data_IF_436691998740
#
_entry.id   IF_436691998740
#
_cell.length_a   1.000
_cell.length_b   1.000
_cell.length_c   1.000
_cell.angle_alpha   90.00
_cell.angle_beta   90.00
_cell.angle_gamma   90.00
#
_symmetry.space_group_name_H-M   'P 1'
#
loop_
_entity.id
_entity.type
_entity.pdbx_description
1 polymer ?
#
# COMPACT_ATOMS: atom_id res chain seq x y z
N UNK A 1 43.77 -18.85 4.02
CA UNK A 1 43.06 -19.75 4.32
C UNK A 1 41.47 -18.69 5.10
N UNK A 2 42.19 -18.39 6.16
CA UNK A 2 41.31 -18.30 7.37
C UNK A 2 40.67 -16.43 6.58
N UNK A 3 41.34 -15.71 6.53
CA UNK A 3 40.62 -14.20 5.75
C UNK A 3 39.69 -14.50 4.93
N UNK A 4 39.88 -15.47 3.70
CA UNK A 4 38.70 -15.71 2.69
C UNK A 4 37.74 -16.63 3.16
N UNK A 5 37.82 -17.42 3.93
CA UNK A 5 36.54 -17.74 4.89
C UNK A 5 35.60 -17.12 5.74
N UNK A 6 36.52 -16.36 6.44
CA UNK A 6 35.62 -15.48 7.09
C UNK A 6 34.60 -14.41 5.91
N UNK A 7 35.17 -13.98 4.91
CA UNK A 7 34.77 -13.05 3.97
C UNK A 7 33.37 -13.97 3.38
N UNK A 8 34.08 -14.80 3.20
CA UNK A 8 32.40 -15.95 2.53
C UNK A 8 32.01 -15.93 3.46
N UNK A 9 32.19 -15.90 4.54
CA UNK A 9 31.05 -16.35 6.32
C UNK A 9 30.22 -14.88 6.09
N UNK A 10 30.98 -13.99 6.34
CA UNK A 10 30.15 -12.40 5.95
C UNK A 10 29.16 -12.15 4.90
N UNK A 11 29.58 -12.95 3.36
CA UNK A 11 28.84 -12.48 2.20
C UNK A 11 27.56 -13.63 2.52
N UNK A 12 27.93 -14.54 2.59
CA UNK A 12 26.70 -15.72 2.83
C UNK A 12 25.71 -15.37 3.64
N UNK A 13 26.20 -14.90 5.09
CA UNK A 13 25.40 -13.43 6.35
C UNK A 13 24.73 -12.42 6.01
N UNK A 14 24.80 -12.01 5.07
CA UNK A 14 24.43 -10.68 4.22
C UNK A 14 23.55 -10.71 3.51
N UNK A 15 23.74 -12.25 2.21
CA UNK A 15 22.93 -12.53 1.86
C UNK A 15 21.50 -13.07 2.59
N UNK A 16 21.53 -14.32 3.53
CA UNK A 16 20.65 -14.65 4.30
C UNK A 16 19.84 -13.65 5.03
N UNK A 17 20.44 -13.00 5.21
CA UNK A 17 19.53 -11.65 5.87
C UNK A 17 18.68 -11.13 5.16
N UNK A 18 19.26 -10.29 3.93
CA UNK A 18 18.75 -10.02 2.60
C UNK A 18 17.53 -10.48 2.36
N UNK A 19 17.88 -12.07 2.09
CA UNK A 19 16.43 -13.01 1.55
C UNK A 19 15.66 -12.93 3.11
N UNK A 20 15.94 -13.19 4.26
CA UNK A 20 14.71 -12.76 5.22
C UNK A 20 13.82 -11.64 5.41
N UNK A 21 14.79 -10.53 5.54
CA UNK A 21 14.45 -8.98 5.19
C UNK A 21 13.25 -8.72 4.23
N UNK A 22 13.55 -9.10 3.07
CA UNK A 22 13.18 -8.62 1.96
C UNK A 22 11.65 -9.88 1.76
N UNK A 23 11.68 -11.16 2.02
CA UNK A 23 10.79 -12.09 2.42
C UNK A 23 9.72 -11.18 3.69
N UNK A 24 9.54 -11.28 5.04
CA UNK A 24 8.88 -10.52 5.54
C UNK A 24 8.48 -9.32 5.09
N UNK A 25 9.39 -8.24 4.72
CA UNK A 25 8.95 -7.06 3.86
C UNK A 25 7.61 -7.19 2.66
N UNK A 26 8.32 -8.04 2.05
CA UNK A 26 7.43 -8.55 0.92
C UNK A 26 6.05 -9.47 1.32
N UNK A 27 5.95 -10.13 2.21
CA UNK A 27 5.10 -10.66 2.69
C UNK A 27 3.87 -9.59 3.66
N UNK A 28 4.45 -8.85 4.04
CA UNK A 28 3.78 -8.22 4.81
C UNK A 28 2.72 -7.25 4.11
N UNK A 29 3.34 -6.51 3.17
CA UNK A 29 3.52 -5.61 2.25
C UNK A 29 2.52 -6.21 0.85
N UNK A 30 2.30 -7.34 0.61
CA UNK A 30 1.69 -7.99 -0.28
C UNK A 30 0.36 -8.03 0.41
N UNK A 31 0.18 -8.59 1.61
CA UNK A 31 -0.96 -9.33 2.79
C UNK A 31 -1.62 -7.85 2.60
N UNK A 32 -0.91 -6.57 3.16
CA UNK A 32 -1.45 -5.43 3.03
C UNK A 32 -2.12 -4.90 1.98
N UNK A 33 -1.61 -4.85 0.49
CA UNK A 33 -1.85 -4.77 -0.76
C UNK A 33 -3.81 -5.67 -1.20
N UNK A 34 -3.13 -6.65 -0.92
CA UNK A 34 -4.35 -8.03 -1.22
C UNK A 34 -5.45 -7.85 -0.36
N UNK A 35 -5.16 -7.26 1.19
CA UNK A 35 -6.83 -7.08 1.64
C UNK A 35 -7.45 -6.13 2.08
N UNK A 36 -6.31 -5.00 2.36
CA UNK A 36 -6.75 -3.67 2.70
C UNK A 36 -6.42 -3.05 1.43
N UNK A 37 -5.75 -2.85 0.19
CA UNK A 37 -5.63 -1.90 -0.56
C UNK A 37 -4.14 -0.64 -0.09
N UNK A 38 -3.61 -1.47 1.29
CA UNK A 38 -2.43 -0.84 1.07
C UNK A 38 -1.60 -0.64 0.68
N UNK A 39 -0.47 0.51 0.61
CA UNK A 39 0.72 0.50 -0.58
C UNK A 39 1.91 -0.11 0.30
N UNK A 40 2.52 -0.70 -0.68
CA UNK A 40 3.31 -1.82 -0.57
C UNK A 40 4.82 -0.69 0.53
N UNK A 41 4.79 0.71 0.14
CA UNK A 41 5.93 1.86 0.66
C UNK A 41 5.68 1.40 2.15
N UNK A 42 4.25 1.81 3.00
CA UNK A 42 4.74 1.08 3.97
C UNK A 42 4.97 0.36 5.03
N UNK A 43 5.55 -0.37 4.52
CA UNK A 43 6.15 -1.99 5.03
C UNK A 43 7.34 -2.31 4.46
N UNK A 44 7.92 -2.10 3.49
CA UNK A 44 8.94 -2.10 2.24
C UNK A 44 9.64 -1.21 2.79
N UNK A 45 9.57 0.03 2.80
CA UNK A 45 10.36 1.15 2.99
C UNK A 45 11.53 1.05 4.25
N UNK A 46 10.47 1.19 5.52
CA UNK A 46 10.96 1.03 6.75
C UNK A 46 11.37 -0.19 7.29
N UNK A 47 11.53 -1.05 6.90
CA UNK A 47 12.03 -2.14 6.93
C UNK A 47 12.98 -2.62 6.23
N UNK A 48 13.64 -2.20 4.98
CA UNK A 48 14.82 -1.86 4.24
C UNK A 48 15.51 -1.05 4.91
N UNK A 49 14.84 0.10 5.39
CA UNK A 49 16.15 0.87 5.60
C UNK A 49 16.52 0.77 7.53
N UNK A 50 15.73 0.02 8.33
CA UNK A 50 15.97 -0.39 9.58
C UNK A 50 17.10 -1.70 9.78
N UNK A 51 17.06 -2.88 8.66
CA UNK A 51 17.31 -3.80 9.01
C UNK A 51 18.50 -3.69 7.30
N UNK A 52 18.67 -3.61 6.55
CA UNK A 52 19.72 -3.73 5.40
C UNK A 52 20.19 -2.39 5.68
N UNK A 53 20.07 -1.02 6.45
CA UNK A 53 20.55 0.07 6.65
C UNK A 53 20.45 0.76 4.90
N UNK A 54 19.41 0.82 4.35
CA UNK A 54 19.48 1.34 2.57
C UNK A 54 19.04 2.70 2.84
N UNK A 55 19.32 3.01 2.00
CA UNK A 55 19.27 4.62 1.92
C UNK A 55 17.60 4.67 1.47
N UNK A 56 17.39 5.81 2.55
CA UNK A 56 15.66 6.33 2.69
C UNK A 56 14.94 5.94 1.10
N UNK A 57 15.77 7.25 0.16
CA UNK A 57 15.05 7.63 -1.00
C UNK A 57 14.97 6.31 -1.72
N UNK A 58 16.15 5.32 -1.95
CA UNK A 58 16.30 3.92 -2.72
C UNK A 58 15.38 3.02 -2.19
N UNK A 59 15.33 2.88 -0.93
CA UNK A 59 14.32 1.91 -0.41
C UNK A 59 12.95 2.09 -0.90
N UNK A 60 12.59 3.65 -0.43
CA UNK A 60 11.22 4.06 -1.33
C UNK A 60 10.71 3.86 -2.72
N UNK A 61 11.65 4.16 -3.74
CA UNK A 61 12.02 3.31 -4.99
C UNK A 61 11.49 2.18 -5.23
N UNK A 62 12.43 1.18 -4.38
CA UNK A 62 12.22 0.00 -4.46
C UNK A 62 10.50 -0.77 -3.97
N UNK A 63 10.18 0.19 -2.89
CA UNK A 63 8.95 -0.19 -2.62
C UNK A 63 7.90 -0.02 -3.38
N UNK A 64 8.06 1.13 -4.17
CA UNK A 64 6.73 2.03 -5.07
C UNK A 64 6.76 0.95 -6.28
N UNK A 65 8.28 0.38 -6.30
CA UNK A 65 7.79 -0.64 -7.70
C UNK A 65 7.67 -2.00 -7.53
N UNK A 66 7.89 -2.17 -6.18
CA UNK A 66 7.05 -3.54 -5.31
C UNK A 66 5.43 -3.39 -5.59
N UNK A 67 5.07 -2.33 -4.99
CA UNK A 67 3.57 -1.75 -5.06
C UNK A 67 3.16 -1.51 -6.49
N UNK A 68 3.82 -1.13 -7.37
CA UNK A 68 3.13 -1.46 -8.98
C UNK A 68 2.21 -2.77 -9.05
N UNK A 69 3.55 -4.04 -9.17
CA UNK A 69 2.80 -5.53 -9.62
C UNK A 69 2.15 -5.91 -8.75
N UNK A 70 2.19 -5.64 -7.33
CA UNK A 70 1.41 -5.91 -6.24
C UNK A 70 -0.08 -5.43 -6.57
N UNK A 71 -0.33 -4.33 -6.71
CA UNK A 71 -1.11 -3.72 -6.85
C UNK A 71 -1.86 -3.70 -7.93
N UNK A 72 -1.10 -4.12 -9.26
CA UNK A 72 -1.83 -4.28 -10.33
C UNK A 72 -2.05 -5.85 -10.39
N UNK A 73 -1.71 -7.00 -9.86
CA UNK A 73 -2.24 -8.40 -9.84
C UNK A 73 -3.10 -8.57 -9.05
N UNK A 74 -3.27 -7.46 -7.77
CA UNK A 74 -4.40 -7.42 -6.90
C UNK A 74 -5.41 -6.96 -7.77
N UNK A 75 -5.59 -6.12 -8.42
CA UNK A 75 -6.35 -4.94 -9.35
C UNK A 75 -7.00 -6.05 -10.34
N UNK A 76 -6.32 -6.67 -11.19
CA UNK A 76 -6.64 -7.97 -12.07
C UNK A 76 -7.67 -8.85 -11.26
N UNK A 77 -7.24 -9.66 -9.91
CA UNK A 77 -7.90 -10.46 -9.45
C UNK A 77 -9.07 -9.70 -9.09
N UNK A 78 -9.36 -8.90 -8.25
CA UNK A 78 -10.72 -8.31 -7.80
C UNK A 78 -11.61 -8.33 -9.09
N UNK A 79 -11.03 -7.53 -9.86
CA UNK A 79 -11.42 -7.27 -11.44
C UNK A 79 -12.09 -8.36 -12.06
N UNK A 80 -11.95 -9.73 -12.13
CA UNK A 80 -11.88 -10.87 -12.75
C UNK A 80 -13.22 -11.70 -12.08
N UNK A 81 -13.12 -10.84 -10.32
CA UNK A 81 -14.03 -10.81 -9.82
C UNK A 81 -15.65 -9.99 -9.47
N UNK A 82 -15.65 -9.08 -10.26
CA UNK A 82 -16.06 -8.13 -10.73
C UNK A 82 -16.62 -7.62 -9.09
N UNK A 83 -15.30 -7.18 -8.38
CA UNK A 83 -14.53 -6.34 -7.42
C UNK A 83 -14.16 -5.03 -7.57
N UNK A 84 -14.60 -4.51 -8.80
CA UNK A 84 -13.90 -3.24 -9.24
C UNK A 84 -14.81 -2.31 -10.14
N UNK A 85 -14.76 -0.90 -9.62
CA UNK A 85 -15.34 0.05 -10.25
C UNK A 85 -14.58 0.80 -11.13
N UNK A 86 -14.13 0.71 -12.31
CA UNK A 86 -13.17 1.36 -13.10
C UNK A 86 -13.71 2.22 -13.43
N UNK A 87 -15.00 2.52 -13.97
CA UNK A 87 -15.43 3.93 -14.08
C UNK A 87 -15.36 5.06 -13.08
N UNK A 88 -15.59 4.52 -12.05
CA UNK A 88 -15.56 5.61 -10.73
C UNK A 88 -14.08 5.80 -10.15
N UNK A 89 -13.35 4.65 -10.57
CA UNK A 89 -11.90 4.37 -10.13
C UNK A 89 -11.16 5.39 -11.08
N UNK A 90 -11.34 5.57 -12.11
CA UNK A 90 -10.77 6.21 -13.32
C UNK A 90 -10.74 7.63 -13.01
N UNK A 91 -12.67 8.29 -12.72
CA UNK A 91 -12.48 9.84 -12.39
C UNK A 91 -11.54 9.57 -11.05
N UNK A 92 -11.74 8.88 -9.82
CA UNK A 92 -10.98 9.44 -8.98
C UNK A 92 -9.27 9.38 -9.05
N UNK A 93 -8.92 8.60 -9.82
CA UNK A 93 -7.49 8.56 -10.17
C UNK A 93 -7.12 9.69 -10.57
N UNK A 94 -7.75 10.09 -11.81
CA UNK A 94 -7.30 11.32 -12.14
C UNK A 94 -7.31 12.66 -11.15
N UNK A 95 -7.79 12.92 -10.48
CA UNK A 95 -8.11 13.92 -9.26
C UNK A 95 -7.29 13.27 -7.73
N UNK A 96 -7.14 12.34 -7.80
CA UNK A 96 -5.73 11.47 -7.07
C UNK A 96 -4.78 12.39 -7.34
N UNK A 97 -4.06 11.62 -8.80
CA UNK A 97 -2.99 12.44 -9.42
C UNK A 97 -2.69 13.80 -9.42
N UNK A 98 -3.57 14.34 -9.71
CA UNK A 98 -3.54 15.84 -9.50
C UNK A 98 -2.99 16.38 -8.20
N UNK A 99 -3.90 15.93 -7.27
CA UNK A 99 -3.85 16.68 -6.02
C UNK A 99 -2.49 16.13 -4.99
N UNK A 100 -2.18 14.67 -5.64
CA UNK A 100 -1.13 14.44 -4.94
C UNK A 100 -0.10 15.23 -5.08
N UNK A 101 0.53 15.36 -6.42
CA UNK A 101 1.29 16.40 -6.80
C UNK A 101 1.50 18.01 -5.71
N UNK A 102 0.10 18.15 -5.79
CA UNK A 102 -0.16 19.64 -4.90
C UNK A 102 0.11 19.36 -3.11
N UNK A 103 -0.50 17.99 -2.87
CA UNK A 103 -0.15 17.78 -1.91
C UNK A 103 1.39 17.82 -1.08
N UNK A 104 2.26 17.04 -2.09
CA UNK A 104 3.33 16.61 -2.18
C UNK A 104 4.20 18.00 -2.43
N UNK A 105 4.00 19.13 -3.14
CA UNK A 105 4.24 20.54 -3.01
C UNK A 105 4.23 21.29 -1.84
N UNK A 106 2.73 21.17 -1.23
CA UNK A 106 2.75 21.86 0.00
C UNK A 106 3.31 21.27 1.35
N UNK A 107 3.63 19.77 1.16
CA UNK A 107 4.72 18.89 2.20
C UNK A 107 5.79 19.75 2.59
N UNK A 108 6.40 19.85 0.88
CA UNK A 108 7.80 20.26 0.78
C UNK A 108 8.28 21.70 1.56
N UNK A 109 7.35 22.29 1.78
CA UNK A 109 7.47 23.54 2.52
C UNK A 109 7.49 22.93 4.08
N UNK A 110 7.13 22.13 4.59
CA UNK A 110 6.88 22.22 6.23
C UNK A 110 8.12 20.83 6.78
N UNK A 111 8.40 21.01 8.40
CA UNK A 111 9.32 20.09 8.15
C UNK A 111 8.84 18.65 8.78
N UNK A 112 9.88 17.40 7.75
CA UNK A 112 9.49 16.45 7.51
C UNK A 112 9.11 15.55 8.61
N UNK A 113 9.26 15.42 10.43
CA UNK A 113 8.96 14.88 10.83
C UNK A 113 7.45 14.63 11.70
N UNK A 114 6.86 15.33 10.82
CA UNK A 114 5.15 15.21 11.65
C UNK A 114 4.55 13.82 10.36
N UNK A 115 4.42 13.63 9.28
CA UNK A 115 4.26 13.26 8.69
C UNK A 115 4.43 11.67 8.49
N UNK A 116 5.74 10.94 8.92
CA UNK A 116 5.70 9.45 9.03
C UNK A 116 4.23 9.05 10.68
N UNK A 117 4.83 9.39 11.52
CA UNK A 117 3.70 9.01 12.72
C UNK A 117 2.32 8.90 12.24
N UNK A 118 1.92 9.61 11.53
CA UNK A 118 0.29 10.31 11.05
C UNK A 118 0.14 8.58 10.30
N UNK A 119 0.48 8.08 9.35
CA UNK A 119 0.45 6.91 8.74
C UNK A 119 0.30 5.54 9.22
N UNK A 120 1.40 5.79 10.37
CA UNK A 120 1.61 4.23 11.13
C UNK A 120 -0.08 4.61 11.88
N UNK A 121 0.24 5.75 12.51
CA UNK A 121 -1.46 5.71 13.69
C UNK A 121 -2.59 5.51 13.17
N UNK A 122 -2.75 5.83 11.98
CA UNK A 122 -4.18 6.10 10.68
C UNK A 122 -4.33 4.11 10.75
N UNK A 123 -3.24 3.73 10.08
CA UNK A 123 -3.40 2.32 9.54
C UNK A 123 -4.08 1.40 11.10
N UNK A 124 -3.52 1.67 12.36
CA UNK A 124 -3.44 0.79 13.31
C UNK A 124 -5.32 0.99 13.52
N UNK A 125 -5.34 2.33 13.79
CA UNK A 125 -7.21 2.70 13.78
C UNK A 125 -7.88 2.35 13.02
N UNK A 126 -7.86 2.27 11.96
CA UNK A 126 -8.15 1.74 10.83
C UNK A 126 -8.42 0.04 10.74
N UNK A 127 -7.17 -0.73 11.05
CA UNK A 127 -7.11 -2.42 11.53
C UNK A 127 -8.32 -2.31 12.30
N UNK A 128 -8.54 -1.32 13.63
CA UNK A 128 -9.39 -1.45 14.59
C UNK A 128 -11.06 -1.48 14.43
N UNK A 129 -10.80 -0.24 13.70
CA UNK A 129 -12.26 -0.05 13.00
C UNK A 129 -13.04 -1.38 12.43
N UNK A 130 -12.32 -1.94 11.16
CA UNK A 130 -12.77 -3.05 10.69
C UNK A 130 -13.46 -4.32 11.68
N UNK A 131 -12.77 -4.45 12.96
CA UNK A 131 -12.74 -5.32 14.06
C UNK A 131 -13.79 -5.15 14.51
N UNK A 132 -14.19 -3.55 15.30
CA UNK A 132 -15.19 -2.83 15.84
C UNK A 132 -16.58 -2.34 15.18
N UNK A 133 -16.66 -2.45 13.98
CA UNK A 133 -17.56 -1.80 12.92
C UNK A 133 -17.25 -2.20 11.49
N UNK A 134 -17.27 -3.96 11.40
CA UNK A 134 -17.27 -4.06 10.06
C UNK A 134 -18.08 -3.69 9.39
N UNK A 135 -17.64 -3.56 8.01
CA UNK A 135 -18.47 -2.54 6.27
C UNK A 135 -19.28 -3.75 6.02
N UNK A 136 -20.53 -3.55 6.30
CA UNK A 136 -21.55 -4.75 5.90
C UNK A 136 -22.00 -3.93 4.28
N UNK A 137 -21.86 -3.05 3.64
CA UNK A 137 -22.48 -2.15 2.79
C UNK A 137 -21.98 -3.78 2.02
N UNK A 138 -23.40 -3.99 1.12
CA UNK A 138 -23.56 -4.72 -0.40
C UNK A 138 -23.28 -3.89 -1.35
N UNK A 139 -23.84 -4.79 -3.00
CA UNK A 139 -23.25 -4.33 -4.05
C UNK A 139 -24.27 -3.81 -4.45
N UNK A 140 -25.94 -4.13 -3.94
CA UNK A 140 -27.25 -3.77 -3.97
C UNK A 140 -27.47 -1.85 -3.69
N UNK A 141 -26.77 -1.81 -2.08
CA UNK A 141 -26.92 -0.82 -1.53
C UNK A 141 -26.23 0.20 -2.28
N UNK A 142 -24.58 -0.39 -2.84
CA UNK A 142 -24.07 0.59 -3.93
C UNK A 142 -24.66 1.28 -5.02
N UNK A 143 -25.60 0.56 -5.38
CA UNK A 143 -26.40 0.66 -7.12
C UNK A 143 -27.42 1.56 -6.85
N UNK A 144 -27.97 2.01 -6.00
CA UNK A 144 -28.80 2.88 -5.31
C UNK A 144 -28.66 4.13 -5.41
N UNK A 145 -27.26 4.53 -5.79
CA UNK A 145 -26.52 5.96 -6.10
C UNK A 145 -26.47 6.24 -7.29
N UNK A 146 -27.26 7.26 -7.72
CA UNK A 146 -27.15 7.65 -8.88
C UNK A 146 -26.35 8.07 -9.53
N UNK A 147 -25.60 7.40 -10.83
CA UNK A 147 -24.20 7.38 -11.22
C UNK A 147 -23.74 8.91 -11.34
N UNK A 148 -24.44 9.77 -11.94
CA UNK A 148 -23.99 11.31 -11.56
C UNK A 148 -23.45 11.98 -10.26
N UNK A 149 -24.35 11.75 -8.96
CA UNK A 149 -23.98 11.78 -8.02
C UNK A 149 -22.28 11.08 -7.31
N UNK A 150 -22.43 9.85 -7.84
CA UNK A 150 -21.28 8.75 -7.31
C UNK A 150 -19.93 9.49 -8.37
N UNK A 151 -20.23 9.65 -9.73
CA UNK A 151 -18.92 10.82 -10.11
C UNK A 151 -18.50 11.71 -9.79
N UNK A 152 -19.28 13.01 -8.79
CA UNK A 152 -19.08 13.74 -8.35
C UNK A 152 -18.08 13.47 -6.97
N UNK A 153 -18.62 12.81 -6.30
CA UNK A 153 -18.46 11.77 -4.89
C UNK A 153 -16.95 11.25 -4.88
N UNK A 154 -17.03 10.59 -6.39
CA UNK A 154 -15.61 9.93 -6.72
C UNK A 154 -14.36 10.96 -7.06
N UNK A 155 -14.99 11.85 -7.87
CA UNK A 155 -14.09 13.17 -7.76
C UNK A 155 -13.70 14.20 -6.91
N UNK A 156 -14.83 14.60 -5.88
CA UNK A 156 -14.37 15.22 -4.88
C UNK A 156 -13.47 14.44 -3.48
N UNK A 157 -13.76 13.01 -3.66
CA UNK A 157 -13.14 12.52 -2.70
C UNK A 157 -11.82 12.01 -2.83
N UNK A 158 -11.24 12.10 -4.06
CA UNK A 158 -10.35 12.09 -5.26
C UNK A 158 -9.35 12.98 -5.10
N UNK A 159 -9.42 14.07 -4.72
CA UNK A 159 -9.24 15.65 -4.59
C UNK A 159 -8.54 15.37 -3.58
N UNK A 160 -9.26 14.80 -2.16
CA UNK A 160 -9.04 14.61 -0.81
C UNK A 160 -8.27 13.65 -0.51
N UNK A 161 -8.40 12.54 -1.17
CA UNK A 161 -7.10 11.45 -0.70
C UNK A 161 -5.80 11.88 -1.52
N UNK A 162 -5.76 12.59 -2.66
CA UNK A 162 -4.92 12.73 -3.46
C UNK A 162 -3.66 14.19 -2.71
N UNK A 163 -4.98 15.13 -1.95
CA UNK A 163 -3.77 15.51 -1.13
C UNK A 163 -3.48 14.99 0.32
N UNK A 164 -3.89 14.03 0.94
CA UNK A 164 -3.69 13.72 1.81
C UNK A 164 -2.69 12.46 1.49
N UNK A 165 -2.77 12.26 0.60
CA UNK A 165 -1.64 11.04 0.08
C UNK A 165 -0.23 11.82 -0.33
N UNK A 166 -0.60 12.78 -1.17
CA UNK A 166 1.05 14.11 -1.05
C UNK A 166 1.29 14.66 -0.20
N UNK A 167 0.70 15.05 0.70
CA UNK A 167 1.58 16.02 2.39
C UNK A 167 1.67 14.56 3.41
N UNK A 168 0.91 13.41 3.19
CA UNK A 168 1.46 12.16 4.58
C UNK A 168 2.54 11.24 3.81
N UNK A 169 2.61 10.70 2.23
CA UNK A 169 3.43 9.96 1.78
C UNK A 169 2.79 8.56 1.14
N UNK A 170 3.23 7.57 2.14
CA UNK A 170 2.98 6.54 1.99
C UNK A 170 1.84 5.65 2.42
N UNK A 171 1.41 7.04 3.30
CA UNK A 171 -0.07 6.51 3.83
C UNK A 171 -1.53 6.39 2.62
N UNK A 172 -1.41 6.73 1.63
CA UNK A 172 -2.44 7.09 0.68
C UNK A 172 -3.16 5.77 0.48
N UNK A 173 -2.88 4.60 0.35
CA UNK A 173 -3.81 3.82 0.03
C UNK A 173 -4.98 3.24 1.31
N UNK A 174 -4.37 3.44 2.32
CA UNK A 174 -5.78 3.19 3.67
C UNK A 174 -6.42 4.60 3.78
N UNK A 175 -6.11 5.50 3.49
CA UNK A 175 -7.36 6.43 3.59
C UNK A 175 -8.09 6.31 2.24
N UNK A 176 -7.73 5.68 1.30
CA UNK A 176 -8.22 5.49 -0.36
C UNK A 176 -9.39 4.14 0.63
N UNK A 177 -9.08 3.46 1.37
CA UNK A 177 -9.80 2.40 1.73
C UNK A 177 -11.15 2.75 2.67
N UNK A 178 -10.54 3.69 3.74
CA UNK A 178 -11.11 4.70 4.62
C UNK A 178 -12.37 5.18 3.90
N UNK A 179 -12.07 5.98 2.88
CA UNK A 179 -13.11 7.04 2.59
C UNK A 179 -13.84 5.77 1.01
N UNK A 180 -13.45 5.04 0.52
CA UNK A 180 -14.16 4.40 -0.29
C UNK A 180 -15.31 3.66 0.96
N UNK A 181 -15.46 3.13 1.66
CA UNK A 181 -15.88 2.17 2.52
C UNK A 181 -16.90 3.20 3.68
N UNK A 182 -16.36 4.04 3.89
CA UNK A 182 -17.14 4.90 5.24
C UNK A 182 -17.88 6.28 4.57
N UNK A 183 -17.16 7.19 3.65
CA UNK A 183 -18.28 7.84 2.74
C UNK A 183 -18.51 7.98 1.46
N UNK A 184 -18.11 6.90 0.40
CA UNK A 184 -18.66 6.54 -0.71
C UNK A 184 -19.94 5.12 -0.59
N UNK A 185 -19.58 4.51 0.87
CA UNK A 185 -20.43 3.08 1.05
C UNK A 185 -20.33 2.59 0.27
N UNK A 186 -18.97 2.04 -0.17
CA UNK A 186 -18.43 0.73 -1.00
C UNK A 186 -18.40 -0.64 -0.49
N UNK A 187 -18.90 -1.40 -0.46
CA UNK A 187 -18.61 -2.81 -0.19
C UNK A 187 -17.21 -3.00 -0.39
N UNK A 188 -16.75 -3.73 0.91
CA UNK A 188 -15.02 -3.89 1.17
C UNK A 188 -14.44 -4.45 -0.10
N UNK A 189 -14.77 -5.14 -0.92
CA UNK A 189 -13.92 -6.08 -1.69
C UNK A 189 -13.99 -5.11 -2.88
N UNK A 190 -15.35 -4.23 -3.38
CA UNK A 190 -15.20 -3.00 -4.41
C UNK A 190 -14.49 -2.26 -4.00
N UNK A 191 -14.62 -2.02 -2.80
CA UNK A 191 -13.44 -0.75 -2.14
C UNK A 191 -11.52 -1.52 -2.47
N UNK A 192 -11.61 -2.22 -1.79
CA UNK A 192 -10.05 -2.97 -2.16
C UNK A 192 -9.86 -2.79 -3.31
N UNK A 193 -10.68 -3.41 -4.16
CA UNK A 193 -10.42 -3.72 -5.78
C UNK A 193 -10.15 -2.22 -6.28
N UNK A 194 -10.88 -1.32 -6.16
CA UNK A 194 -11.02 0.14 -6.95
C UNK A 194 -9.41 0.75 -6.04
N UNK A 195 -9.14 0.76 -5.07
CA UNK A 195 -8.10 1.01 -4.19
C UNK A 195 -7.05 0.55 -5.06
N UNK A 196 -6.30 -0.74 -5.31
CA UNK A 196 -5.08 -1.09 -5.90
C UNK A 196 -5.24 -1.06 -6.84
N UNK A 197 -6.50 -0.95 -7.67
CA UNK A 197 -6.27 0.05 -9.50
C UNK A 197 -6.02 1.33 -9.34
N UNK A 198 -5.90 2.10 -8.48
CA UNK A 198 -5.97 3.54 -8.02
C UNK A 198 -4.07 3.38 -7.88
N UNK A 199 -3.75 2.73 -7.05
CA UNK A 199 -3.02 2.52 -6.63
C UNK A 199 -1.47 2.06 -7.74
N UNK A 200 -2.04 1.22 -8.54
CA UNK A 200 -0.91 0.68 -9.63
C UNK A 200 -0.46 1.82 -10.38
N UNK A 201 -1.17 2.89 -10.96
CA UNK A 201 -0.80 4.19 -11.05
C UNK A 201 -0.14 5.42 -10.18
N UNK A 202 -0.35 5.15 -9.24
CA UNK A 202 0.17 6.60 -8.05
C UNK A 202 1.33 5.53 -8.30
N UNK A 203 1.44 4.37 -7.69
CA UNK A 203 2.57 3.92 -7.63
C UNK A 203 3.66 3.87 -8.78
N UNK A 204 3.67 3.74 -9.76
CA UNK A 204 3.86 3.84 -10.77
C UNK A 204 5.17 4.92 -11.27
N UNK A 205 3.85 5.89 -11.31
CA UNK A 205 4.46 7.32 -11.36
C UNK A 205 5.48 7.28 -9.98
N UNK A 206 5.12 7.18 -8.83
CA UNK A 206 6.30 7.47 -7.68
C UNK A 206 7.24 6.79 -8.05
N UNK A 207 7.65 5.07 -8.71
CA UNK A 207 8.88 4.49 -8.79
C UNK A 207 9.68 4.90 -10.24
N UNK A 208 8.67 5.50 -11.24
CA UNK A 208 9.43 5.78 -12.21
C UNK A 208 9.87 7.56 -11.93
N UNK A 209 9.34 8.35 -10.85
CA UNK A 209 10.30 9.50 -10.90
C UNK A 209 11.42 9.02 -9.64
N UNK A 210 11.04 8.16 -8.77
CA UNK A 210 12.44 7.95 -7.90
C UNK A 210 13.21 7.17 -8.69
N UNK A 211 13.48 6.44 -9.53
CA UNK A 211 14.63 5.78 -10.28
C UNK A 211 14.74 6.78 -10.97
N UNK A 212 14.35 7.99 -11.79
CA UNK A 212 14.67 9.05 -12.44
C UNK A 212 15.87 10.16 -11.85
N UNK A 213 15.20 9.88 -10.51
CA UNK A 213 16.45 11.07 -9.92
C UNK A 213 16.99 10.41 -9.08
N UNK A 214 16.92 9.27 -8.50
CA UNK A 214 18.04 8.34 -7.14
C UNK A 214 18.77 7.66 -8.38
N UNK A 215 19.03 7.08 -9.71
CA UNK A 215 19.83 6.30 -10.55
C UNK A 215 18.58 5.07 -10.22
N UNK A 216 19.73 3.69 -10.84
CA UNK A 216 19.50 2.13 -10.60
C UNK A 216 19.37 1.24 -8.70
N UNK A 217 18.36 1.13 -8.28
CA UNK A 217 18.41 0.45 -7.35
C UNK A 217 19.31 -0.89 -6.92
N UNK A 218 19.60 -1.29 -5.96
CA UNK A 218 19.90 -2.56 -5.58
C UNK A 218 19.44 -3.99 -6.45
N UNK A 219 19.90 -4.17 -7.06
CA UNK A 219 18.94 -5.43 -8.14
C UNK A 219 18.58 -6.63 -7.64
N UNK A 220 19.37 -7.19 -6.83
CA UNK A 220 19.14 -8.51 -5.91
C UNK A 220 17.84 -7.77 -4.75
N UNK A 221 17.83 -6.90 -3.68
CA UNK A 221 16.66 -6.56 -3.04
C UNK A 221 15.75 -6.01 -3.92
N UNK A 222 15.76 -5.54 -4.66
CA UNK A 222 14.82 -4.96 -5.68
C UNK A 222 13.85 -6.19 -6.28
N UNK A 223 14.33 -7.23 -7.23
CA UNK A 223 14.01 -7.96 -7.28
C UNK A 223 13.16 -9.21 -6.40
N UNK A 224 13.95 -8.95 -4.90
CA UNK A 224 13.75 -10.10 -4.19
C UNK A 224 11.67 -9.64 -3.68
N UNK A 225 12.03 -8.12 -2.98
CA UNK A 225 10.73 -7.04 -3.10
C UNK A 225 9.94 -7.43 -3.65
N UNK A 226 9.71 -7.11 -4.99
CA UNK A 226 8.47 -7.51 -6.15
C UNK A 226 7.98 -8.52 -6.12
N UNK A 227 9.47 -9.77 -6.21
CA UNK A 227 8.36 -11.19 -6.37
C UNK A 227 7.76 -11.52 -4.99
N UNK A 228 8.44 -11.06 -3.62
CA UNK A 228 7.58 -11.70 -2.54
C UNK A 228 6.32 -10.87 -2.59
N UNK A 229 6.46 -9.71 -2.51
CA UNK A 229 5.38 -9.10 -2.41
C UNK A 229 4.51 -9.17 -3.76
N UNK A 230 4.50 -9.52 -4.80
CA UNK A 230 3.75 -10.06 -5.21
C UNK A 230 3.17 -11.48 -5.32
N UNK A 231 3.86 -12.09 -5.17
CA UNK A 231 3.38 -13.34 -4.59
C UNK A 231 2.42 -13.61 -3.29
N UNK A 232 2.47 -12.91 -2.46
CA UNK A 232 1.58 -12.19 -1.41
C UNK A 232 0.39 -11.63 -1.50
N UNK A 233 0.88 -10.85 -2.32
CA UNK A 233 -0.71 -9.78 -2.68
C UNK A 233 -1.70 -10.57 -3.91
N UNK A 234 -0.91 -11.86 -4.56
CA UNK A 234 -1.97 -12.52 -5.26
C UNK A 234 -2.64 -13.06 -4.28
N UNK A 235 -2.03 -14.13 -3.30
CA UNK A 235 -2.23 -14.96 -2.72
C UNK A 235 -3.66 -14.24 -1.88
N UNK A 236 -3.11 -13.06 -1.37
CA UNK A 236 -4.29 -12.14 -0.54
C UNK A 236 -5.38 -12.18 -1.41
N UNK A 237 -5.55 -11.52 -2.72
CA UNK A 237 -6.71 -10.92 -3.32
C UNK A 237 -7.41 -12.38 -3.54
N UNK A 238 -6.98 -13.51 -3.77
CA UNK A 238 -7.71 -14.53 -4.44
C UNK A 238 -8.57 -15.00 -3.11
N UNK A 239 -7.83 -14.89 -1.97
CA UNK A 239 -8.32 -15.26 -0.34
C UNK A 239 -9.61 -14.19 -0.13
N UNK A 240 -9.27 -13.18 -0.50
CA UNK A 240 -10.04 -11.68 -0.02
C UNK A 240 -11.49 -12.39 -0.63
N UNK A 241 -11.32 -12.00 -2.20
CA UNK A 241 -12.45 -12.17 -3.21
C UNK A 241 -13.38 -13.75 -2.67
N UNK A 242 -13.07 -14.49 -2.38
CA UNK A 242 -13.85 -15.87 -2.00
C UNK A 242 -14.07 -15.94 -0.61
N UNK A 243 -13.65 -15.19 0.04
CA UNK A 243 -13.52 -14.86 2.05
C UNK A 243 -15.24 -14.37 1.99
N UNK A 244 -16.40 -15.23 3.05
CA UNK A 244 -17.20 -14.08 3.67
C UNK A 244 -17.01 -12.66 3.62
N UNK A 245 -18.14 -11.74 3.96
CA UNK A 245 -17.78 -10.09 4.31
C UNK A 245 -16.91 -9.88 5.85
N UNK A 246 -17.67 -11.14 7.01
CA UNK A 246 -17.36 -10.64 8.02
C UNK A 246 -15.86 -11.81 8.34
N UNK A 247 -15.26 -12.16 7.44
CA UNK A 247 -14.21 -12.88 7.73
C UNK A 247 -13.30 -11.85 6.72
N UNK A 248 -13.91 -11.14 5.54
CA UNK A 248 -12.67 -10.36 5.09
C UNK A 248 -12.79 -9.69 6.10
N UNK A 249 -13.47 -9.05 7.02
CA UNK A 249 -13.34 -7.56 7.72
C UNK A 249 -12.32 -7.80 8.94
N UNK A 250 -12.44 -8.91 9.29
CA UNK A 250 -11.81 -9.93 10.44
C UNK A 250 -9.91 -9.62 10.33
N UNK A 251 -10.11 -10.14 9.36
CA UNK A 251 -8.92 -10.69 8.76
C UNK A 251 -8.15 -9.10 8.03
N UNK A 252 -9.09 -8.82 7.42
CA UNK A 252 -8.41 -6.88 7.23
C UNK A 252 -8.10 -6.13 8.35
N UNK A 253 -8.81 -6.57 9.40
CA UNK A 253 -8.49 -5.31 10.56
C UNK A 253 -7.25 -6.08 11.01
N UNK A 254 -7.24 -7.51 11.23
CA UNK A 254 -5.88 -8.24 12.33
C UNK A 254 -4.00 -7.97 11.50
N UNK A 255 -4.86 -7.75 10.18
CA UNK A 255 -3.15 -7.40 9.33
C UNK A 255 -3.02 -6.11 9.53
N UNK A 256 -3.68 -4.95 9.34
CA UNK A 256 -3.48 -3.81 9.72
C UNK A 256 -3.23 -3.60 10.80
N UNK A 257 -3.74 -4.05 11.82
CA UNK A 257 -3.13 -3.48 13.39
C UNK A 257 -1.86 -4.27 13.13
N UNK A 258 -1.63 -5.46 12.96
CA UNK A 258 -0.25 -6.21 12.73
C UNK A 258 0.87 -5.34 12.44
N UNK A 259 0.25 -4.53 11.20
CA UNK A 259 1.33 -3.85 10.37
C UNK A 259 1.62 -2.82 10.99
N UNK A 260 0.38 -2.08 11.37
CA UNK A 260 0.51 -0.61 11.92
C UNK A 260 1.12 -0.95 13.60
N UNK A 261 1.63 -1.93 14.37
CA UNK A 261 2.11 -2.31 15.59
C UNK A 261 4.09 -2.77 14.92
N UNK A 262 3.85 -3.28 13.67
CA UNK A 262 5.20 -3.68 13.13
C UNK A 262 5.59 -2.36 12.70
N UNK A 263 5.31 -1.43 12.42
CA UNK A 263 5.87 -0.02 11.49
C UNK A 263 5.94 0.81 12.42
N UNK A 264 5.23 0.69 13.75
CA UNK A 264 5.32 1.55 14.46
C UNK A 264 6.48 1.29 15.87
N UNK A 265 6.30 -0.34 15.63
CA UNK A 265 7.94 -0.29 16.54
C UNK A 265 9.13 0.25 15.51
N UNK A 266 9.40 -0.21 14.42
CA UNK A 266 10.36 0.18 13.36
C UNK A 266 10.80 1.58 13.84
N UNK A 267 9.39 2.36 13.71
CA UNK A 267 9.91 4.20 13.61
C UNK A 267 10.55 4.69 14.94
N UNK A 268 10.37 3.14 16.08
CA UNK A 268 10.94 4.27 17.39
C UNK A 268 12.38 3.53 17.34
N UNK A 269 13.07 2.61 16.29
CA UNK A 269 14.61 1.99 16.10
C UNK A 269 15.62 2.92 15.06
N UNK A 270 14.39 3.57 14.45
CA UNK A 270 15.38 4.94 13.35
C UNK A 270 15.34 6.37 14.20
#
# INVERSE_FOLDING_TARGET
GDVYKRQSEEIQMDIFITIIVTFFAGMGAGLGTGFAGMSAAAVISPMLISFLKMDPYMAVGIALSSDVLASAISAYTYGKNKNLDIKNGLIMMVSVLVFTFIGSYIASLLPSTTMGNFSVIMTFFLGVKFILKPVMATKESMSDVPAKKRAIQSLACGILIGFICGFVGAGGGMMMLLILTSVLGYELKTAVGTSVFIMTFTALTGAVSHFAIGGMPDIPVFVLCVVFTFIWARIAAIFANKAKPETLNRVTGVILMLLGIVVFVFSFFN
#
